data_IF_337310765719
#
_entry.id   IF_337310765719
#
_cell.length_a   1.000
_cell.length_b   1.000
_cell.length_c   1.000
_cell.angle_alpha   90.00
_cell.angle_beta   90.00
_cell.angle_gamma   90.00
#
_symmetry.space_group_name_H-M   'P 1'
#
loop_
_entity.id
_entity.type
_entity.pdbx_description
1 polymer ?
#
# COMPACT_ATOMS: atom_id res chain seq x y z
N UNK A 1 5.46 0.06 18.19
CA UNK A 1 5.99 -1.15 16.97
C UNK A 1 6.19 -1.14 15.79
N UNK A 2 6.31 0.27 15.02
CA UNK A 2 6.68 0.90 13.80
C UNK A 2 7.73 -0.08 13.20
N UNK A 3 7.73 -1.08 12.28
CA UNK A 3 8.97 -1.62 11.31
C UNK A 3 9.16 -0.99 10.48
N UNK A 4 8.56 0.01 9.58
CA UNK A 4 9.06 0.20 8.37
C UNK A 4 7.46 1.49 8.47
N UNK A 5 7.77 2.10 7.43
CA UNK A 5 7.16 3.51 7.09
C UNK A 5 7.67 4.36 5.26
N UNK A 6 6.02 3.44 4.47
CA UNK A 6 6.33 4.10 3.04
C UNK A 6 5.75 5.02 2.81
N UNK A 7 5.78 6.30 2.28
CA UNK A 7 5.69 7.44 1.41
C UNK A 7 5.08 6.60 0.07
N UNK A 8 3.90 6.63 -0.42
CA UNK A 8 3.54 6.44 -1.62
C UNK A 8 3.61 8.14 -2.24
N UNK A 9 4.72 8.08 -3.48
CA UNK A 9 4.54 9.25 -4.22
C UNK A 9 4.71 8.83 -5.63
N UNK A 10 5.33 9.20 -6.66
CA UNK A 10 5.68 8.58 -7.77
C UNK A 10 6.42 7.35 -7.88
N UNK A 11 6.02 6.32 -8.53
CA UNK A 11 6.66 5.29 -8.67
C UNK A 11 5.69 4.18 -8.09
N UNK A 12 4.44 4.73 -7.15
CA UNK A 12 3.23 4.24 -6.77
C UNK A 12 3.59 2.86 -5.89
N UNK A 13 3.23 2.00 -5.79
CA UNK A 13 3.09 0.80 -4.64
C UNK A 13 4.84 -0.17 -4.67
N UNK A 14 4.77 -0.23 -5.84
CA UNK A 14 5.78 -0.91 -6.93
C UNK A 14 7.36 -0.54 -6.34
N UNK A 15 7.68 0.56 -6.64
CA UNK A 15 8.52 0.88 -5.98
C UNK A 15 8.96 2.24 -5.16
N UNK A 16 7.77 2.00 -4.41
CA UNK A 16 8.00 2.76 -2.95
C UNK A 16 8.06 1.51 -1.56
N UNK A 17 7.06 0.63 -1.99
CA UNK A 17 6.69 0.22 -1.07
C UNK A 17 7.97 -0.49 0.00
N UNK A 18 8.95 -1.74 -1.37
CA UNK A 18 9.86 -2.50 -1.21
C UNK A 18 11.08 -1.11 -0.60
N UNK A 19 11.38 0.01 -0.66
CA UNK A 19 12.36 0.82 -0.07
C UNK A 19 12.04 0.56 1.65
N UNK A 20 10.86 0.11 2.53
CA UNK A 20 10.71 0.25 3.66
C UNK A 20 10.57 -0.78 4.44
N UNK A 21 10.83 -2.23 3.70
CA UNK A 21 11.05 -3.19 4.04
C UNK A 21 12.17 -4.29 3.56
N UNK A 22 12.71 -5.01 4.76
CA UNK A 22 13.93 -5.61 4.35
C UNK A 22 13.68 -6.84 3.49
N UNK A 23 14.86 -6.78 2.33
CA UNK A 23 15.57 -7.95 1.72
C UNK A 23 14.69 -9.30 2.07
N UNK A 24 14.34 -10.05 0.88
CA UNK A 24 13.79 -11.43 1.44
C UNK A 24 12.32 -11.02 1.53
N UNK A 25 12.12 -10.08 2.44
CA UNK A 25 10.29 -9.96 2.33
C UNK A 25 9.23 -9.13 1.17
N UNK A 26 8.45 -9.38 1.22
CA UNK A 26 7.33 -8.96 -0.20
C UNK A 26 6.17 -8.48 0.34
N UNK A 27 5.75 -7.28 0.18
CA UNK A 27 4.29 -6.90 0.66
C UNK A 27 3.03 -7.57 0.23
N UNK A 28 2.60 -8.25 0.10
CA UNK A 28 1.27 -9.13 -0.39
C UNK A 28 0.10 -8.02 0.02
N UNK A 29 -0.34 -7.13 -0.51
CA UNK A 29 -1.39 -6.37 -0.47
C UNK A 29 -3.09 -7.03 -1.22
N UNK A 30 -3.82 -6.96 -0.21
CA UNK A 30 -4.94 -7.08 -1.07
C UNK A 30 -5.68 -6.08 -1.35
N UNK A 31 -5.54 -6.35 -3.03
CA UNK A 31 -6.48 -5.57 -4.07
C UNK A 31 -7.98 -4.85 -3.82
N UNK A 32 -8.40 -6.15 -2.95
CA UNK A 32 -9.89 -5.42 -2.59
C UNK A 32 -10.09 -4.89 -1.48
N UNK A 33 -8.82 -5.12 -0.71
CA UNK A 33 -8.51 -3.48 0.67
C UNK A 33 -8.16 -2.12 0.32
N UNK A 34 -7.44 -1.80 -0.80
CA UNK A 34 -7.57 -0.67 -1.18
C UNK A 34 -8.94 0.30 -1.82
N UNK A 35 -9.15 0.87 -0.75
CA UNK A 35 -9.59 1.98 -1.49
C UNK A 35 -9.53 3.29 -2.12
N UNK A 36 -9.73 3.04 -3.61
CA UNK A 36 -9.09 3.38 -4.67
C UNK A 36 -10.10 4.35 -4.74
N UNK A 37 -9.78 5.91 -4.98
CA UNK A 37 -10.03 7.17 -4.99
C UNK A 37 -10.98 7.27 -6.74
N UNK A 38 -11.94 7.71 -7.32
CA UNK A 38 -12.95 7.56 -8.15
C UNK A 38 -12.03 8.50 -8.96
N UNK A 39 -11.03 9.36 -9.18
CA UNK A 39 -10.45 10.36 -9.97
C UNK A 39 -9.26 8.66 -10.71
N UNK A 40 -8.97 7.93 -10.07
CA UNK A 40 -7.94 7.01 -10.44
C UNK A 40 -8.82 6.43 -11.34
N UNK A 41 -9.97 5.66 -11.45
CA UNK A 41 -10.86 5.13 -12.44
C UNK A 41 -11.01 5.44 -13.63
N UNK A 42 -10.79 7.07 -13.28
CA UNK A 42 -11.14 7.65 -14.49
C UNK A 42 -9.94 7.88 -15.16
N UNK A 43 -8.93 8.44 -14.70
CA UNK A 43 -7.67 8.02 -15.30
C UNK A 43 -7.51 7.19 -15.80
N UNK A 44 -7.48 5.74 -15.53
CA UNK A 44 -7.22 4.90 -16.03
C UNK A 44 -8.18 3.84 -17.51
N UNK A 45 -9.33 4.97 -17.15
CA UNK A 45 -10.35 4.63 -18.39
C UNK A 45 -9.69 5.45 -19.63
N UNK A 46 -9.26 7.01 -19.38
CA UNK A 46 -9.23 7.50 -20.48
C UNK A 46 -8.02 7.69 -21.15
N UNK A 47 -7.03 7.22 -20.43
CA UNK A 47 -5.40 6.92 -20.85
C UNK A 47 -5.72 5.63 -21.37
N UNK A 48 -6.42 4.94 -20.87
CA UNK A 48 -6.16 2.96 -21.04
C UNK A 48 -5.05 2.72 -20.90
N UNK A 49 -5.18 2.53 -19.36
CA UNK A 49 -3.72 2.58 -18.56
C UNK A 49 -4.15 0.96 -17.77
N UNK A 50 -3.10 0.23 -17.74
CA UNK A 50 -2.99 -1.32 -17.38
C UNK A 50 -3.40 -1.01 -15.91
N UNK A 51 -3.64 -1.96 -15.43
CA UNK A 51 -3.62 -2.16 -14.09
C UNK A 51 -2.81 -1.99 -13.49
N UNK A 52 -1.60 -2.74 -13.47
CA UNK A 52 -0.44 -3.04 -13.26
C UNK A 52 0.64 -1.69 -13.17
N UNK A 53 0.40 -0.64 -13.91
CA UNK A 53 0.97 1.09 -14.41
C UNK A 53 0.22 1.88 -13.35
N UNK A 54 -0.80 2.08 -13.38
CA UNK A 54 -1.73 2.47 -12.26
C UNK A 54 -0.89 2.17 -11.04
N UNK A 55 -0.71 1.19 -10.59
CA UNK A 55 -0.21 0.76 -9.39
C UNK A 55 0.93 1.16 -9.07
N UNK A 56 2.10 1.35 -10.39
CA UNK A 56 3.23 1.70 -10.40
C UNK A 56 3.87 2.87 -10.76
N UNK A 57 2.54 3.89 -10.58
CA UNK A 57 2.11 4.66 -11.39
C UNK A 57 2.27 6.31 -10.36
N UNK A 58 0.41 5.94 -9.60
CA UNK A 58 0.11 6.84 -8.67
C UNK A 58 0.23 5.76 -7.28
N UNK A 59 -0.43 6.56 -6.22
CA UNK A 59 -0.47 5.83 -5.33
C UNK A 59 -1.96 5.33 -4.62
N UNK A 60 -2.92 5.59 -5.47
CA UNK A 60 -4.02 5.25 -5.92
C UNK A 60 -5.21 5.28 -4.80
N UNK A 61 -4.75 6.32 -4.05
CA UNK A 61 -5.41 6.91 -2.91
C UNK A 61 -5.14 6.40 -1.24
N UNK A 62 -3.62 5.71 -1.72
CA UNK A 62 -3.26 5.54 -0.23
C UNK A 62 -1.84 6.10 0.08
N UNK A 63 -1.65 7.14 0.57
CA UNK A 63 -0.40 8.33 0.77
C UNK A 63 0.51 7.41 1.54
N UNK A 64 0.14 6.87 2.74
CA UNK A 64 1.44 6.34 3.05
C UNK A 64 0.55 4.72 3.87
N UNK A 65 1.73 4.09 3.79
CA UNK A 65 1.76 2.91 4.50
C UNK A 65 2.64 2.32 5.92
N UNK A 66 1.87 1.64 6.67
CA UNK A 66 3.17 1.42 7.82
C UNK A 66 3.07 0.06 7.92
N UNK A 67 4.43 -0.50 8.22
CA UNK A 67 4.57 -1.87 8.44
C UNK A 67 4.88 -1.95 10.19
N UNK A 68 3.92 -3.16 10.87
CA UNK A 68 3.95 -3.40 12.59
C UNK A 68 3.87 -4.83 12.15
N UNK A 69 4.18 -5.25 14.07
CA UNK A 69 3.87 -6.59 14.10
C UNK A 69 2.33 -6.72 14.16
N UNK A 70 2.26 -8.37 13.58
CA UNK A 70 0.89 -8.59 13.47
C UNK A 70 -0.52 -8.16 14.64
N UNK A 71 0.34 -8.36 16.21
CA UNK A 71 -0.39 -8.27 16.90
C UNK A 71 -0.43 -6.74 17.40
N UNK A 72 -0.16 -5.76 17.01
CA UNK A 72 -0.68 -4.80 16.79
C UNK A 72 -1.18 -3.68 15.51
N UNK A 73 -1.33 -4.79 15.03
CA UNK A 73 -1.86 -4.34 13.53
C UNK A 73 -3.35 -3.46 13.72
N UNK A 74 -4.40 -4.10 14.38
CA UNK A 74 -5.64 -3.55 14.86
C UNK A 74 -5.06 -2.00 15.55
N UNK A 75 -4.67 -2.41 16.59
CA UNK A 75 -4.40 -1.09 17.53
C UNK A 75 -3.55 0.09 16.91
N UNK A 76 -2.96 -0.14 16.29
CA UNK A 76 -2.47 1.00 14.95
C UNK A 76 -3.40 1.79 13.73
N UNK A 77 -4.51 0.50 13.64
CA UNK A 77 -5.86 1.24 12.60
C UNK A 77 -6.46 2.13 13.53
N UNK A 78 -6.62 1.35 15.00
CA UNK A 78 -7.77 2.28 15.74
C UNK A 78 -6.88 3.82 16.15
N UNK A 79 -5.60 3.59 16.15
CA UNK A 79 -5.07 4.96 16.96
C UNK A 79 -4.94 5.94 15.86
N UNK A 80 -4.35 5.22 14.73
CA UNK A 80 -4.13 6.79 13.62
C UNK A 80 -5.95 6.61 12.86
N UNK A 81 -6.67 5.94 13.04
CA UNK A 81 -8.16 6.40 12.76
C UNK A 81 -8.94 7.76 14.24
N UNK A 82 -8.43 7.50 14.96
CA UNK A 82 -8.68 8.04 16.27
C UNK A 82 -8.09 9.66 16.36
N UNK A 83 -6.53 9.52 15.55
CA UNK A 83 -6.27 10.76 15.34
C UNK A 83 -7.11 11.63 13.71
N UNK A 84 -7.83 10.99 13.18
CA UNK A 84 -8.72 11.47 12.21
C UNK A 84 -8.03 11.24 10.85
N UNK A 85 -6.81 10.00 10.59
CA UNK A 85 -6.60 9.59 9.30
C UNK A 85 -7.65 8.44 9.33
N UNK A 86 -7.89 8.39 7.84
CA UNK A 86 -8.58 6.72 7.45
C UNK A 86 -7.58 5.87 7.16
N UNK A 87 -7.42 4.19 8.23
CA UNK A 87 -6.28 3.66 8.53
C UNK A 87 -7.24 2.46 8.15
N UNK A 88 -6.85 1.62 7.50
CA UNK A 88 -6.97 0.29 7.18
C UNK A 88 -5.95 -0.96 6.63
N UNK A 89 -5.96 -1.93 7.18
CA UNK A 89 -5.34 -3.20 6.82
C UNK A 89 -5.11 -3.43 5.52
N UNK A 90 -4.37 -2.84 4.52
CA UNK A 90 -4.03 -2.84 3.44
C UNK A 90 -3.62 -4.49 2.97
N UNK A 91 -2.91 -5.30 3.63
CA UNK A 91 -2.12 -6.66 3.67
C UNK A 91 -0.96 -7.03 4.60
N UNK A 92 -0.43 -8.07 3.91
CA UNK A 92 0.87 -8.35 4.70
C UNK A 92 2.03 -8.77 4.67
N UNK A 93 3.20 -8.66 4.91
CA UNK A 93 4.47 -9.31 4.60
C UNK A 93 4.79 -10.47 4.73
N UNK A 94 5.24 -11.09 3.53
CA UNK A 94 5.14 -13.02 3.51
C UNK A 94 6.87 -12.63 2.95
N UNK A 95 7.45 -13.98 2.76
CA UNK A 95 8.66 -14.20 2.28
C UNK A 95 8.72 -14.18 1.03
N UNK A 96 9.53 -13.46 0.28
CA UNK A 96 9.56 -13.65 -1.10
C UNK A 96 10.53 -12.35 -2.12
N UNK A 97 10.97 -12.77 -2.77
CA UNK A 97 11.83 -11.40 -3.67
C UNK A 97 11.13 -10.73 -4.44
N UNK A 98 10.02 -10.60 -4.61
CA UNK A 98 9.39 -10.07 -5.38
C UNK A 98 9.17 -8.46 -5.38
N UNK A 99 9.40 -8.14 -3.79
CA UNK A 99 9.19 -6.78 -3.48
C UNK A 99 7.66 -6.32 -3.29
N UNK A 100 6.72 -6.36 -3.77
CA UNK A 100 5.12 -6.15 -4.15
C UNK A 100 4.59 -7.14 -4.58
N UNK A 101 3.54 -7.85 -4.57
CA UNK A 101 2.63 -8.69 -4.91
C UNK A 101 0.87 -7.78 -4.44
N UNK A 102 0.26 -7.50 -5.59
CA UNK A 102 -1.21 -7.14 -5.68
C UNK A 102 -1.99 -8.12 -6.02
N UNK A 103 -2.94 -8.69 -5.11
CA UNK A 103 -3.54 -9.85 -5.81
C UNK A 103 -5.38 -9.65 -5.24
#
# INVERSE_FOLDING_TARGET
SVKGISHITGGGFYENIPRSIPDGLCAKIDKSAVKVLPIFDVIAKWGNIPERDMFNTFNMGVGMIVSVDKAYADKAVAVLNAAGEEAYILGELVESDEGVIIC
#
